data_IF_810292743832
#
_entry.id   IF_810292743832
#
_cell.length_a   1.000
_cell.length_b   1.000
_cell.length_c   1.000
_cell.angle_alpha   90.00
_cell.angle_beta   90.00
_cell.angle_gamma   90.00
#
_symmetry.space_group_name_H-M   'P 1'
#
loop_
_entity.id
_entity.type
_entity.pdbx_description
1 polymer ?
#
# COMPACT_ATOMS: atom_id res chain seq x y z
N UNK A 1 -45.08 -24.59 -38.56
CA UNK A 1 -45.45 -23.44 -38.28
C UNK A 1 -44.51 -23.05 -37.01
N UNK A 2 -43.69 -22.15 -36.89
CA UNK A 2 -42.97 -21.57 -36.13
C UNK A 2 -41.35 -21.84 -35.79
N UNK A 3 -40.32 -21.19 -36.55
CA UNK A 3 -38.95 -20.30 -35.94
C UNK A 3 -39.17 -20.14 -34.37
N UNK A 4 -38.22 -20.35 -33.85
CA UNK A 4 -37.61 -18.68 -33.17
C UNK A 4 -35.78 -19.87 -32.48
N UNK A 5 -35.03 -18.83 -33.35
CA UNK A 5 -33.31 -19.00 -33.47
C UNK A 5 -33.06 -18.84 -31.71
N UNK A 6 -31.65 -18.87 -31.38
CA UNK A 6 -31.01 -19.35 -29.97
C UNK A 6 -31.40 -18.55 -29.00
N UNK A 7 -30.94 -18.66 -27.61
CA UNK A 7 -30.43 -17.77 -26.74
C UNK A 7 -29.21 -18.11 -26.10
N UNK A 8 -27.99 -17.31 -26.42
CA UNK A 8 -26.71 -17.34 -25.81
C UNK A 8 -27.05 -17.04 -24.26
N UNK A 9 -26.68 -17.99 -23.60
CA UNK A 9 -25.86 -18.54 -21.92
C UNK A 9 -24.89 -17.59 -22.11
N UNK A 10 -24.21 -16.82 -22.14
CA UNK A 10 -23.35 -15.96 -21.76
C UNK A 10 -22.97 -16.23 -20.51
N UNK A 11 -21.67 -17.07 -20.21
CA UNK A 11 -21.61 -17.66 -18.41
C UNK A 11 -20.58 -16.25 -18.57
N UNK A 12 -20.86 -15.02 -17.72
CA UNK A 12 -20.26 -14.30 -17.01
C UNK A 12 -19.85 -15.24 -15.55
N UNK A 13 -18.62 -15.11 -16.03
CA UNK A 13 -17.62 -15.22 -14.78
C UNK A 13 -17.71 -14.35 -13.94
N UNK A 14 -18.44 -14.48 -13.01
CA UNK A 14 -18.77 -13.66 -11.65
C UNK A 14 -17.41 -13.71 -11.24
N UNK A 15 -16.08 -13.72 -11.40
CA UNK A 15 -15.15 -13.13 -10.84
C UNK A 15 -15.47 -12.05 -9.66
N UNK A 16 -16.06 -12.93 -8.69
CA UNK A 16 -15.63 -13.20 -7.31
C UNK A 16 -14.59 -12.47 -6.56
N UNK A 17 -13.97 -11.32 -7.04
CA UNK A 17 -12.98 -10.72 -6.65
C UNK A 17 -13.44 -10.80 -4.80
N UNK A 18 -13.06 -11.73 -3.77
CA UNK A 18 -12.67 -11.54 -2.61
C UNK A 18 -11.45 -10.91 -1.97
N UNK A 19 -11.90 -9.48 -2.54
CA UNK A 19 -11.13 -8.36 -1.77
C UNK A 19 -11.85 -7.28 -0.62
N UNK A 20 -11.33 -7.00 0.18
CA UNK A 20 -10.09 -7.47 0.96
C UNK A 20 -10.10 -7.22 2.07
N UNK A 21 -8.68 -7.59 2.95
CA UNK A 21 -8.53 -7.11 4.29
C UNK A 21 -7.50 -5.87 4.14
N UNK A 22 -7.33 -5.49 2.52
CA UNK A 22 -6.21 -4.48 2.38
C UNK A 22 -7.13 -3.60 1.91
N UNK A 23 -6.94 -2.12 1.52
CA UNK A 23 -7.73 -1.19 1.17
C UNK A 23 -7.27 -1.10 -0.60
N UNK A 24 -8.22 -0.77 -0.92
CA UNK A 24 -7.44 -0.05 -2.39
C UNK A 24 -6.85 0.44 -2.43
N UNK A 25 -6.12 0.76 -3.80
CA UNK A 25 -4.86 1.46 -4.25
C UNK A 25 -5.09 3.11 -3.98
N UNK A 26 -4.39 3.80 -3.25
CA UNK A 26 -4.79 5.05 -3.56
C UNK A 26 -3.84 5.85 -3.88
N UNK A 27 -4.86 7.23 -4.84
CA UNK A 27 -4.28 8.19 -6.05
C UNK A 27 -3.17 8.58 -5.62
N UNK A 28 -2.07 8.49 -3.86
CA UNK A 28 -1.23 8.95 -3.82
C UNK A 28 -0.28 7.68 -4.04
N UNK A 29 -0.27 6.48 -4.07
CA UNK A 29 0.60 5.32 -4.32
C UNK A 29 0.35 5.25 -5.89
N UNK A 30 -0.72 5.35 -6.14
CA UNK A 30 -0.87 4.96 -8.08
C UNK A 30 -0.17 6.20 -8.72
N UNK A 31 0.12 7.31 -8.38
CA UNK A 31 1.00 8.48 -8.83
C UNK A 31 2.48 8.00 -8.14
N UNK A 32 2.75 7.67 -7.41
CA UNK A 32 3.70 7.23 -6.63
C UNK A 32 5.25 6.65 -7.58
N UNK A 33 5.43 6.50 -8.40
CA UNK A 33 5.68 5.59 -8.95
C UNK A 33 5.70 3.89 -8.90
N UNK A 34 6.61 3.50 -10.18
CA UNK A 34 6.44 2.10 -9.99
C UNK A 34 7.24 1.21 -9.17
N UNK A 35 8.26 1.81 -8.14
CA UNK A 35 8.82 1.14 -6.98
C UNK A 35 7.22 1.35 -5.64
N UNK A 36 6.90 2.30 -5.43
CA UNK A 36 5.50 2.70 -4.60
C UNK A 36 4.67 2.10 -4.78
N UNK A 37 3.91 1.22 -5.80
CA UNK A 37 3.09 0.61 -6.29
C UNK A 37 3.65 -0.50 -6.14
N UNK A 38 4.82 -1.02 -6.52
CA UNK A 38 5.38 -2.48 -6.13
C UNK A 38 5.42 -2.92 -4.71
N UNK A 39 5.78 -1.67 -3.50
CA UNK A 39 5.64 -2.10 -2.26
C UNK A 39 3.90 -2.07 -1.67
N UNK A 40 3.26 -1.30 -2.46
CA UNK A 40 1.60 -1.70 -1.79
C UNK A 40 1.38 -2.65 -3.18
N UNK A 41 1.34 -3.42 -3.71
CA UNK A 41 1.13 -4.70 -4.46
C UNK A 41 2.05 -5.68 -3.37
N UNK A 42 2.99 -5.52 -3.10
CA UNK A 42 3.48 -6.58 -2.00
C UNK A 42 3.01 -6.95 -0.78
N UNK A 43 2.67 -5.40 0.10
CA UNK A 43 1.71 -5.09 1.19
C UNK A 43 0.45 -5.81 1.32
N UNK A 44 -0.66 -5.82 -0.30
CA UNK A 44 -1.90 -6.18 -0.55
C UNK A 44 -1.74 -7.68 -0.15
N UNK A 45 -0.73 -8.20 -0.67
CA UNK A 45 -0.27 -9.85 -0.63
C UNK A 45 0.22 -10.21 0.05
N UNK A 46 0.47 -9.31 1.64
CA UNK A 46 0.60 -9.68 2.85
C UNK A 46 2.42 -9.43 3.26
N UNK A 47 2.93 -9.16 2.15
CA UNK A 47 4.36 -9.22 2.67
C UNK A 47 4.87 -7.26 3.15
N UNK A 48 5.48 -6.66 3.92
CA UNK A 48 6.18 -5.84 4.66
C UNK A 48 7.26 -5.99 4.33
N UNK A 49 8.18 -4.69 4.22
CA UNK A 49 9.35 -4.56 3.52
C UNK A 49 10.26 -3.40 4.32
N UNK A 50 10.70 -3.36 4.52
CA UNK A 50 11.77 -2.24 5.21
C UNK A 50 12.92 -2.29 4.70
N UNK A 51 13.35 -3.31 4.48
CA UNK A 51 14.89 -3.36 3.56
C UNK A 51 14.19 -3.49 2.02
N UNK A 52 14.20 -2.73 1.14
CA UNK A 52 13.88 -2.79 -0.55
C UNK A 52 14.75 -4.63 -1.04
N UNK A 53 13.77 -4.71 -2.29
CA UNK A 53 14.45 -5.62 -3.25
C UNK A 53 15.48 -4.29 -4.39
N UNK A 54 16.53 -4.67 -4.99
CA UNK A 54 17.28 -3.90 -5.95
C UNK A 54 16.23 -3.35 -7.07
N UNK A 55 15.27 -4.07 -7.37
CA UNK A 55 14.09 -3.46 -8.11
C UNK A 55 13.15 -1.93 -7.53
N UNK A 56 13.73 -1.53 -6.08
CA UNK A 56 12.63 -0.95 -5.41
C UNK A 56 14.31 0.14 -4.75
N UNK A 57 15.29 -0.28 -5.59
CA UNK A 57 16.45 0.58 -4.41
C UNK A 57 16.41 1.98 -4.48
N UNK A 58 16.37 2.80 -5.65
CA UNK A 58 16.20 3.87 -5.94
C UNK A 58 15.13 4.61 -4.84
N UNK A 59 14.24 3.79 -3.90
CA UNK A 59 13.65 4.70 -2.87
C UNK A 59 14.03 4.13 -1.37
N UNK A 60 15.20 3.33 -1.23
CA UNK A 60 15.70 2.50 0.00
C UNK A 60 16.39 4.36 0.99
N UNK A 61 16.83 5.06 0.66
CA UNK A 61 17.35 5.78 1.22
C UNK A 61 16.08 7.12 1.77
N UNK A 62 15.39 7.06 0.86
CA UNK A 62 13.98 7.91 1.17
C UNK A 62 13.03 7.15 2.62
N UNK A 63 13.01 6.08 1.92
CA UNK A 63 11.95 4.72 2.61
C UNK A 63 12.41 4.50 4.04
N UNK A 64 13.77 4.06 4.22
CA UNK A 64 13.95 3.89 5.66
C UNK A 64 14.90 5.33 6.40
N UNK A 65 14.64 6.43 5.96
CA UNK A 65 13.93 8.23 6.62
C UNK A 65 12.73 7.83 7.00
N UNK A 66 11.95 7.90 6.21
CA UNK A 66 10.50 7.39 6.71
C UNK A 66 10.11 6.99 7.70
N UNK A 67 10.83 5.68 7.70
CA UNK A 67 10.82 4.78 8.47
C UNK A 67 10.93 4.94 10.37
N UNK A 68 12.80 5.21 10.11
CA UNK A 68 13.11 5.71 11.35
C UNK A 68 12.81 7.10 12.10
N UNK A 69 12.43 8.56 11.21
CA UNK A 69 11.92 9.35 11.71
C UNK A 69 10.56 9.45 12.13
N UNK A 70 9.36 8.53 11.33
CA UNK A 70 8.31 8.92 11.52
C UNK A 70 7.27 7.57 11.62
N UNK A 71 7.92 6.12 11.29
CA UNK A 71 7.12 4.70 11.02
C UNK A 71 6.70 4.50 12.56
N UNK A 72 7.88 4.57 13.44
CA UNK A 72 7.06 4.06 14.84
C UNK A 72 5.86 5.20 15.18
N UNK A 73 6.20 6.23 15.08
CA UNK A 73 4.45 7.23 15.56
C UNK A 73 3.23 6.78 15.07
N UNK A 74 3.54 6.34 13.51
CA UNK A 74 2.44 6.14 12.82
C UNK A 74 2.20 5.12 13.43
N UNK A 75 2.73 3.86 13.74
CA UNK A 75 2.22 2.72 13.68
C UNK A 75 1.59 2.78 15.20
N UNK A 76 2.28 3.50 16.34
CA UNK A 76 1.69 3.72 17.95
C UNK A 76 0.15 4.20 17.55
N UNK A 77 0.37 5.28 16.94
CA UNK A 77 -1.04 6.10 16.66
C UNK A 77 -1.97 5.05 16.26
N UNK A 78 -1.77 3.98 15.35
CA UNK A 78 -3.03 2.95 14.64
C UNK A 78 -3.07 2.16 15.65
N UNK A 79 -2.25 1.78 16.51
CA UNK A 79 -2.36 0.64 17.42
C UNK A 79 -3.14 1.61 18.76
N UNK A 80 -3.16 2.89 19.03
CA UNK A 80 -3.72 3.47 19.85
C UNK A 80 -5.30 4.10 19.39
N UNK A 81 -5.29 3.81 18.34
CA UNK A 81 -6.75 4.30 17.58
C UNK A 81 -7.83 3.13 18.17
N UNK A 82 -7.22 1.79 17.97
CA UNK A 82 -8.12 0.83 18.52
C UNK A 82 -7.79 0.22 19.46
N UNK A 83 -8.00 -1.13 20.18
CA UNK A 83 -7.96 -1.83 20.88
C UNK A 83 -6.20 -2.13 21.87
N UNK A 84 -5.93 -1.30 22.50
CA UNK A 84 -4.43 -1.35 22.85
C UNK A 84 -4.23 -3.10 23.36
N UNK A 85 -4.75 -4.05 24.10
CA UNK A 85 -4.79 -5.29 24.42
C UNK A 85 -4.70 -5.85 22.74
N UNK A 86 -5.47 -6.31 21.95
CA UNK A 86 -5.55 -6.47 20.90
C UNK A 86 -4.40 -6.36 19.48
N UNK A 87 -3.92 -4.75 19.86
CA UNK A 87 -3.04 -4.77 18.82
C UNK A 87 -1.21 -5.64 19.16
N UNK A 88 -1.23 -4.93 20.63
CA UNK A 88 -0.21 -6.11 21.05
C UNK A 88 0.09 -7.51 20.56
N UNK A 89 -0.86 -8.42 19.95
CA UNK A 89 -0.94 -9.66 19.88
C UNK A 89 -1.54 -9.22 18.24
N UNK A 90 -1.22 -8.39 17.59
CA UNK A 90 -1.70 -8.11 16.53
C UNK A 90 -0.24 -8.00 15.22
N UNK A 91 0.57 -7.86 15.60
CA UNK A 91 2.22 -7.21 15.62
C UNK A 91 2.75 -6.23 15.32
N UNK A 92 1.95 -5.48 16.65
CA UNK A 92 2.99 -4.34 16.79
C UNK A 92 4.18 -4.10 16.74
N UNK A 93 4.47 -4.64 17.82
CA UNK A 93 5.79 -4.84 18.22
C UNK A 93 6.97 -5.46 16.87
N UNK A 94 6.30 -5.92 16.13
CA UNK A 94 6.91 -6.51 15.08
C UNK A 94 7.41 -5.37 13.93
N UNK A 95 5.86 -4.71 13.96
CA UNK A 95 6.54 -3.19 12.70
C UNK A 95 7.14 -2.38 13.43
N UNK A 96 7.07 -2.18 14.99
CA UNK A 96 8.09 -0.84 15.38
C UNK A 96 9.23 -1.83 15.29
N UNK A 97 9.65 -3.03 15.40
CA UNK A 97 10.57 -3.72 14.75
C UNK A 97 11.38 -3.51 13.61
N UNK A 98 10.80 -3.19 12.56
CA UNK A 98 10.92 -3.12 11.42
C UNK A 98 11.21 -1.46 11.05
N UNK A 99 10.48 -0.91 11.79
CA UNK A 99 10.26 0.92 11.49
C UNK A 99 11.82 1.13 12.26
N UNK A 100 12.21 0.78 13.21
CA UNK A 100 14.01 1.11 14.03
C UNK A 100 14.99 0.32 13.15
N UNK A 101 14.24 -1.08 12.38
CA UNK A 101 15.56 -1.86 11.75
C UNK A 101 16.11 -2.64 12.92
N UNK A 102 15.32 -3.01 13.97
CA UNK A 102 15.85 -4.28 14.63
C UNK A 102 15.46 -5.46 14.12
N UNK A 103 14.48 -5.73 12.88
CA UNK A 103 14.15 -6.42 12.15
C UNK A 103 14.09 -6.77 10.78
N UNK A 104 15.07 -6.90 9.58
CA UNK A 104 15.10 -6.37 8.35
C UNK A 104 14.61 -7.61 7.46
N UNK A 105 14.00 -8.79 7.86
CA UNK A 105 13.53 -9.56 7.07
C UNK A 105 12.24 -9.14 6.99
N UNK A 106 11.53 -9.26 5.54
CA UNK A 106 10.51 -9.24 4.75
C UNK A 106 9.52 -9.79 6.03
N UNK A 107 8.41 -8.87 6.58
CA UNK A 107 7.48 -9.39 7.87
C UNK A 107 5.73 -9.98 6.72
N UNK A 108 5.73 -10.93 7.28
CA UNK A 108 4.70 -12.11 6.17
C UNK A 108 3.65 -11.69 6.96
N UNK A 109 2.53 -11.46 6.36
CA UNK A 109 1.16 -11.69 7.45
C UNK A 109 -0.08 -12.26 5.67
N UNK A 110 -1.20 -12.87 6.76
CA UNK A 110 -2.17 -13.20 6.44
C UNK A 110 -3.00 -11.97 6.15
N UNK A 111 -3.57 -11.33 4.81
CA UNK A 111 -4.28 -9.96 5.06
C UNK A 111 -5.52 -10.48 5.22
N UNK A 112 -6.16 -11.89 5.17
CA UNK A 112 -8.04 -11.84 5.39
C UNK A 112 -7.90 -12.16 6.58
N UNK A 113 -6.38 -12.88 7.21
CA UNK A 113 -7.25 -13.54 8.90
C UNK A 113 -7.06 -12.43 10.15
N UNK A 114 -6.30 -11.07 10.14
CA UNK A 114 -6.17 -10.17 10.75
C UNK A 114 -5.84 -8.38 10.16
N UNK A 115 -7.23 -7.77 10.23
CA UNK A 115 -7.34 -6.61 9.90
C UNK A 115 -6.06 -5.35 9.71
N UNK A 116 -5.53 -5.71 11.39
CA UNK A 116 -4.59 -4.91 11.93
C UNK A 116 -3.56 -4.19 11.05
N UNK A 117 -2.78 -5.82 11.10
CA UNK A 117 -1.15 -5.69 9.79
C UNK A 117 -1.23 -5.24 8.59
N UNK A 118 -2.41 -5.29 7.14
CA UNK A 118 -2.57 -5.04 6.48
C UNK A 118 -2.89 -3.18 6.52
N UNK A 119 -4.00 -2.71 7.44
CA UNK A 119 -3.95 -1.78 7.96
C UNK A 119 -2.87 -0.48 7.86
N UNK A 120 -1.62 -1.09 8.81
CA UNK A 120 -0.45 -0.71 9.39
C UNK A 120 0.20 -0.39 8.20
N UNK A 121 -0.19 -1.57 7.39
CA UNK A 121 1.21 -1.65 5.92
C UNK A 121 1.20 -0.53 4.87
N UNK A 122 -0.55 -1.05 4.95
CA UNK A 122 -1.26 0.11 3.99
C UNK A 122 -1.21 1.72 4.19
N UNK A 123 -0.81 1.67 5.64
CA UNK A 123 -1.04 3.17 6.12
C UNK A 123 0.64 4.12 5.90
N UNK A 124 1.27 3.28 6.45
CA UNK A 124 3.01 3.72 6.19
C UNK A 124 3.19 3.96 4.85
N UNK A 125 2.59 3.53 3.76
CA UNK A 125 2.88 3.50 2.38
C UNK A 125 2.17 4.56 1.79
N UNK A 126 1.13 4.51 1.74
CA UNK A 126 0.15 5.68 2.13
C UNK A 126 0.58 7.17 2.49
N UNK A 127 1.44 7.19 3.49
CA UNK A 127 1.76 8.12 4.09
C UNK A 127 3.04 8.60 3.46
N UNK A 128 4.35 7.41 3.20
CA UNK A 128 5.24 7.59 2.75
C UNK A 128 4.66 8.69 0.98
N UNK A 129 3.88 7.69 0.15
CA UNK A 129 3.47 8.16 -1.09
C UNK A 129 3.07 9.52 -1.05
N UNK A 130 2.46 9.47 0.10
CA UNK A 130 1.55 11.45 0.39
C UNK A 130 2.79 12.38 0.19
N UNK A 131 4.09 11.80 1.00
CA UNK A 131 5.33 12.66 1.12
C UNK A 131 5.63 13.39 -0.22
N UNK A 132 6.33 14.81 -0.62
CA UNK A 132 6.29 15.90 -1.11
C UNK A 132 7.68 15.38 -1.22
N UNK A 133 8.80 14.95 -2.27
CA UNK A 133 10.34 13.80 -1.85
C UNK A 133 11.02 15.46 -2.95
N UNK A 134 11.99 15.46 -2.75
CA UNK A 134 12.70 16.32 -3.77
C UNK A 134 12.96 15.66 -5.16
N UNK A 135 12.91 14.88 -5.47
CA UNK A 135 12.82 14.23 -6.79
C UNK A 135 11.11 14.42 -7.41
N UNK A 136 10.17 14.28 -6.34
CA UNK A 136 8.70 13.90 -6.72
C UNK A 136 8.07 15.67 -6.80
N UNK A 137 8.64 16.59 -6.04
CA UNK A 137 8.89 18.10 -6.28
C UNK A 137 9.00 18.81 -7.57
N UNK A 138 9.96 17.92 -7.91
CA UNK A 138 10.83 18.37 -9.18
C UNK A 138 10.08 17.60 -10.09
N UNK A 139 8.89 16.58 -10.24
CA UNK A 139 8.18 16.02 -10.94
C UNK A 139 6.68 16.28 -11.31
N UNK A 140 6.43 16.96 -9.96
CA UNK A 140 4.99 17.69 -9.71
C UNK A 140 5.29 19.41 -10.22
N UNK A 141 6.53 20.06 -10.26
CA UNK A 141 6.68 21.17 -10.74
C UNK A 141 7.10 21.08 -11.96
N UNK A 142 7.55 20.21 -12.95
CA UNK A 142 7.32 20.08 -14.56
C UNK A 142 6.20 19.70 -14.57
N UNK A 143 5.20 18.86 -14.13
CA UNK A 143 3.75 18.37 -14.69
C UNK A 143 2.47 19.75 -14.65
N UNK A 144 3.18 20.42 -13.44
CA UNK A 144 1.89 21.74 -13.29
C UNK A 144 3.06 23.18 -14.41
N UNK A 145 3.76 22.80 -14.55
CA UNK A 145 4.77 23.72 -15.59
C UNK A 145 4.15 23.39 -17.21
N UNK A 146 3.78 22.09 -17.13
CA UNK A 146 3.26 21.72 -19.01
C UNK A 146 1.84 21.54 -18.61
N UNK A 147 1.19 22.20 -17.91
CA UNK A 147 -0.48 22.72 -17.90
C UNK A 147 -1.26 21.45 -18.19
N UNK A 148 -0.75 20.40 -17.40
CA UNK A 148 -1.47 18.99 -17.47
C UNK A 148 -2.61 19.00 -16.78
N UNK A 149 -3.54 19.19 -16.83
CA UNK A 149 -4.62 18.97 -16.00
C UNK A 149 -4.58 17.41 -15.46
N UNK A 150 -4.69 17.14 -13.93
CA UNK A 150 -5.22 15.31 -14.26
C UNK A 150 -6.37 14.94 -14.74
N UNK A 151 -6.45 13.83 -15.60
CA UNK A 151 -7.10 13.11 -15.91
C UNK A 151 -8.50 13.14 -15.15
N UNK A 152 -9.24 14.14 -14.85
CA UNK A 152 -10.57 13.27 -14.65
C UNK A 152 -11.01 13.10 -15.50
N UNK A 153 -11.72 11.92 -15.58
CA UNK A 153 -12.22 11.25 -16.47
C UNK A 153 -13.96 10.50 -15.93
N UNK A 154 -15.02 10.46 -16.71
CA UNK A 154 -15.94 10.69 -16.14
C UNK A 154 -16.76 9.39 -15.39
#
# INVERSE_FOLDING_TARGET
>A
MKIILPLCALVVFAVTWVQAGFPPMPDSVASGGEEIRGLWEAASRGTFMNVLPPSMARIQDEWTNFLSTEGEDIINRETFRGNIFAAKFHGHGKFVKMANFALTKPYQYHPNTDAYKPQVAALLIETFASRPTPARKVQWGKDLRLGRPGSTSP
#
